data_IF_597341094179
#
_entry.id   IF_597341094179
#
_cell.length_a   1.000
_cell.length_b   1.000
_cell.length_c   1.000
_cell.angle_alpha   90.00
_cell.angle_beta   90.00
_cell.angle_gamma   90.00
#
_symmetry.space_group_name_H-M   'P 1'
#
loop_
_entity.id
_entity.type
_entity.pdbx_description
1 polymer ?
#
# COMPACT_ATOMS: atom_id res chain seq x y z
N UNK A 1 13.78 -2.71 3.24
CA UNK A 1 12.42 -2.63 2.24
C UNK A 1 13.21 -3.08 1.39
N UNK A 2 12.27 -3.85 0.40
CA UNK A 2 12.24 -4.32 -1.27
C UNK A 2 12.63 -3.41 -1.93
N UNK A 3 13.00 -3.81 -3.24
CA UNK A 3 13.63 -3.00 -4.34
C UNK A 3 12.60 -2.48 -4.83
N UNK A 4 12.61 -1.21 -5.23
CA UNK A 4 11.27 -0.30 -5.44
C UNK A 4 11.54 0.16 -7.18
N UNK A 5 11.06 0.15 -8.07
CA UNK A 5 10.59 0.57 -9.29
C UNK A 5 10.12 2.05 -8.97
N UNK A 6 11.07 3.19 -9.55
CA UNK A 6 10.24 4.44 -9.53
C UNK A 6 9.80 4.17 -11.19
N UNK A 7 8.56 5.00 -11.23
CA UNK A 7 7.69 5.92 -12.26
C UNK A 7 7.88 6.95 -12.16
N UNK A 8 7.34 7.65 -13.82
CA UNK A 8 7.47 8.95 -13.87
C UNK A 8 5.99 9.36 -13.86
N UNK A 9 5.01 8.91 -12.96
CA UNK A 9 3.24 9.23 -13.61
C UNK A 9 2.97 9.60 -12.45
N UNK A 10 4.08 9.60 -11.11
CA UNK A 10 3.78 10.06 -9.88
C UNK A 10 4.89 10.72 -9.27
N UNK A 11 4.91 11.53 -8.58
CA UNK A 11 6.16 12.02 -7.50
C UNK A 11 6.60 10.88 -6.38
N UNK A 12 7.96 10.96 -6.67
CA UNK A 12 8.49 9.90 -5.69
C UNK A 12 7.82 9.82 -4.47
N UNK A 13 7.93 11.10 -3.38
CA UNK A 13 6.96 10.35 -2.09
C UNK A 13 5.88 9.59 -2.19
N UNK A 14 5.20 10.11 -3.15
CA UNK A 14 3.80 9.10 -2.98
C UNK A 14 4.09 7.69 -3.30
N UNK A 15 4.92 7.35 -4.27
CA UNK A 15 5.51 5.87 -4.70
C UNK A 15 5.93 5.52 -3.44
N UNK A 16 6.44 6.14 -3.05
CA UNK A 16 7.40 5.59 -1.20
C UNK A 16 6.33 5.43 -0.16
N UNK A 17 5.43 6.54 0.19
CA UNK A 17 4.32 6.08 0.50
C UNK A 17 3.35 4.90 0.56
N UNK A 18 3.11 4.77 -1.12
CA UNK A 18 2.14 3.45 -1.10
C UNK A 18 2.73 2.62 -1.17
N UNK A 19 4.41 2.55 -0.84
CA UNK A 19 5.23 1.25 -0.27
C UNK A 19 4.77 0.76 0.71
N UNK A 20 5.14 1.96 1.62
CA UNK A 20 5.14 1.77 3.17
C UNK A 20 3.96 1.06 3.59
N UNK A 21 2.70 1.77 2.80
CA UNK A 21 1.46 1.39 2.95
C UNK A 21 1.40 -0.47 2.83
N UNK A 22 1.93 -0.30 1.63
CA UNK A 22 2.15 -2.34 1.00
C UNK A 22 2.56 -2.77 2.38
N UNK A 23 3.87 -2.63 3.01
CA UNK A 23 4.24 -3.20 4.15
C UNK A 23 3.30 -3.18 5.16
N UNK A 24 2.71 -2.21 5.82
CA UNK A 24 1.94 -2.86 6.88
C UNK A 24 0.99 -3.82 6.26
N UNK A 25 0.19 -3.31 5.41
CA UNK A 25 -0.93 -4.23 4.92
C UNK A 25 -0.77 -6.13 4.83
N UNK A 26 0.25 -6.01 4.28
CA UNK A 26 1.02 -6.92 4.08
C UNK A 26 1.74 -7.46 5.45
N UNK A 27 1.33 -6.97 6.40
CA UNK A 27 2.05 -7.42 8.11
C UNK A 27 3.75 -7.20 7.45
N UNK A 28 4.41 -7.41 6.51
CA UNK A 28 5.78 -7.15 6.62
C UNK A 28 6.64 -5.94 7.65
N UNK A 29 5.52 -4.78 7.74
CA UNK A 29 6.39 -4.49 9.31
C UNK A 29 4.43 -4.40 9.78
N UNK A 30 4.96 -4.57 11.36
CA UNK A 30 3.69 -5.18 12.34
C UNK A 30 3.70 -3.71 13.29
N UNK A 31 2.94 -3.58 13.37
CA UNK A 31 2.37 -2.77 14.83
C UNK A 31 3.43 -2.64 15.78
N UNK A 32 4.26 -1.29 15.63
CA UNK A 32 4.96 -1.23 17.38
C UNK A 32 6.32 -1.46 16.46
N UNK A 33 6.41 -2.13 15.32
CA UNK A 33 7.63 -1.86 14.75
C UNK A 33 8.20 -0.66 13.94
N UNK A 34 9.25 -0.64 13.57
CA UNK A 34 9.94 0.75 12.99
C UNK A 34 10.07 0.26 11.71
N UNK A 35 9.65 1.30 11.04
CA UNK A 35 9.92 1.41 9.76
C UNK A 35 11.65 2.07 9.30
N UNK A 36 11.84 2.06 7.95
CA UNK A 36 13.72 1.87 7.87
C UNK A 36 13.60 3.52 8.29
N UNK A 37 14.87 4.44 8.68
CA UNK A 37 15.10 5.55 8.62
C UNK A 37 14.74 6.17 7.51
N UNK A 38 14.39 7.70 7.55
CA UNK A 38 14.35 8.66 6.20
C UNK A 38 15.90 8.22 6.01
N UNK A 39 17.48 8.29 6.63
CA UNK A 39 18.77 8.07 6.42
C UNK A 39 18.62 6.57 5.66
N UNK A 40 17.99 6.03 6.14
CA UNK A 40 18.53 4.47 5.72
C UNK A 40 18.00 4.47 3.91
N UNK A 41 16.58 4.64 3.98
CA UNK A 41 15.44 5.14 3.05
C UNK A 41 16.39 6.02 1.99
N UNK A 42 16.63 7.28 1.86
CA UNK A 42 17.45 8.21 1.13
C UNK A 42 18.82 8.02 1.08
N UNK A 43 19.61 6.77 1.41
CA UNK A 43 20.32 6.27 0.78
C UNK A 43 20.70 5.08 0.01
N UNK A 44 19.99 4.43 0.38
CA UNK A 44 19.59 3.02 0.31
C UNK A 44 19.01 3.02 -1.57
N UNK A 45 17.87 4.43 -1.44
CA UNK A 45 17.38 4.62 -2.84
C UNK A 45 17.84 5.67 -3.50
N UNK A 46 18.92 6.25 -2.85
CA UNK A 46 19.34 7.41 -3.66
C UNK A 46 18.52 8.99 -4.02
N UNK A 47 17.86 8.96 -3.12
CA UNK A 47 16.92 9.89 -3.09
C UNK A 47 16.95 10.91 -2.38
N UNK A 48 16.46 12.33 -2.26
CA UNK A 48 16.61 13.08 -1.38
C UNK A 48 15.75 12.80 -0.01
N UNK A 49 16.74 12.95 0.96
CA UNK A 49 16.20 12.83 2.30
C UNK A 49 14.88 13.86 2.63
N UNK A 50 14.86 14.80 2.38
CA UNK A 50 13.25 15.33 2.45
C UNK A 50 11.86 14.95 1.59
N UNK A 51 12.41 14.14 0.50
CA UNK A 51 11.55 13.28 -0.16
C UNK A 51 10.81 12.35 1.10
N UNK A 52 11.87 11.38 1.55
CA UNK A 52 11.56 10.45 2.63
C UNK A 52 10.93 11.32 3.43
N UNK A 53 11.12 12.23 4.25
CA UNK A 53 10.40 12.92 5.37
C UNK A 53 8.84 13.35 4.90
N UNK A 54 8.75 13.91 3.98
CA UNK A 54 7.56 14.01 3.30
C UNK A 54 6.52 13.27 3.09
N UNK A 55 6.85 11.84 2.55
CA UNK A 55 5.77 10.89 2.32
C UNK A 55 5.97 9.99 4.06
N UNK A 56 6.62 9.94 5.16
CA UNK A 56 6.24 9.86 6.39
C UNK A 56 5.63 10.86 7.05
N UNK A 57 5.91 11.86 6.73
CA UNK A 57 5.01 13.30 7.28
C UNK A 57 3.57 12.23 7.23
N UNK A 58 3.32 12.62 5.47
CA UNK A 58 1.75 12.18 5.43
C UNK A 58 1.02 10.66 6.53
N UNK A 59 2.68 10.03 6.95
CA UNK A 59 1.42 8.59 7.29
C UNK A 59 1.31 9.09 8.78
N UNK A 60 2.27 10.25 9.29
CA UNK A 60 2.07 10.57 10.75
C UNK A 60 1.05 11.41 10.77
N UNK A 61 0.96 12.40 9.60
CA UNK A 61 -0.53 13.04 9.89
C UNK A 61 -2.00 12.20 9.39
N UNK A 62 -1.26 10.95 8.86
CA UNK A 62 -3.20 10.53 8.73
C UNK A 62 -2.95 9.34 9.76
N UNK A 63 -2.49 9.17 10.87
CA UNK A 63 -2.16 8.43 12.15
C UNK A 63 -1.61 6.93 12.25
N UNK A 64 -1.18 6.61 11.05
CA UNK A 64 -0.53 5.34 10.44
C UNK A 64 1.16 5.15 10.73
N UNK A 65 1.96 6.38 11.59
CA UNK A 65 3.03 6.44 11.93
C UNK A 65 2.86 7.37 13.06
N UNK A 66 4.01 6.66 13.99
CA UNK A 66 4.02 8.20 15.01
C UNK A 66 5.83 7.74 15.05
N UNK A 67 6.16 9.25 15.32
CA UNK A 67 7.30 9.58 15.82
C UNK A 67 8.05 9.12 17.31
N UNK A 68 8.80 8.46 17.42
CA UNK A 68 9.05 8.55 19.01
C UNK A 68 10.24 8.56 18.78
N UNK A 69 10.69 10.13 19.58
CA UNK A 69 11.90 11.04 19.78
C UNK A 69 13.02 10.45 20.15
N UNK A 70 14.06 10.05 19.35
CA UNK A 70 15.42 9.81 19.13
C UNK A 70 15.19 8.31 18.86
N UNK A 71 13.87 7.92 18.58
CA UNK A 71 13.83 6.48 18.44
C UNK A 71 13.54 5.95 16.65
N UNK A 72 13.19 6.79 16.05
CA UNK A 72 12.91 6.96 14.69
C UNK A 72 10.92 6.94 14.29
N UNK A 73 10.21 5.83 13.77
CA UNK A 73 9.29 6.13 13.01
C UNK A 73 8.73 5.12 13.24
N UNK A 74 7.39 4.81 14.40
CA UNK A 74 6.84 3.50 14.52
C UNK A 74 5.83 3.32 13.90
N UNK A 75 5.06 2.32 13.27
CA UNK A 75 3.36 2.01 12.83
C UNK A 75 2.82 1.69 14.05
N UNK A 76 1.86 2.58 14.06
CA UNK A 76 1.02 2.69 15.38
C UNK A 76 0.17 1.79 15.32
N UNK A 77 -0.83 1.51 16.48
CA UNK A 77 -1.53 1.11 16.92
C UNK A 77 -2.82 1.24 16.07
N UNK A 78 -3.43 0.12 15.49
CA UNK A 78 -4.60 -0.60 14.36
C UNK A 78 -4.10 0.59 13.10
N UNK A 79 -3.21 0.91 12.95
CA UNK A 79 -2.57 1.41 11.32
C UNK A 79 -2.88 0.35 10.41
N UNK A 80 -2.34 -0.94 10.35
CA UNK A 80 -3.10 -2.23 9.23
C UNK A 80 -4.61 -2.00 9.05
N UNK A 81 -5.35 -2.30 10.55
CA UNK A 81 -6.97 -1.84 10.17
C UNK A 81 -7.76 -0.74 9.60
N UNK A 82 -6.67 0.79 9.53
CA UNK A 82 -7.22 1.86 9.34
C UNK A 82 -6.92 1.86 7.59
N UNK A 83 -5.86 1.05 7.55
CA UNK A 83 -5.46 1.09 5.94
C UNK A 83 -6.37 0.37 5.07
N UNK A 84 -6.46 -0.66 5.58
CA UNK A 84 -7.52 -1.46 4.76
C UNK A 84 -8.68 -0.95 4.53
N UNK A 85 -9.04 -0.57 5.49
CA UNK A 85 -10.90 -0.09 5.59
C UNK A 85 -10.54 1.05 4.72
N UNK A 86 -9.48 2.11 4.55
CA UNK A 86 -9.13 3.02 3.61
C UNK A 86 -8.89 2.63 2.29
N UNK A 87 -8.02 1.50 2.15
CA UNK A 87 -7.87 0.95 0.62
C UNK A 87 -9.35 0.33 -0.10
N UNK A 88 -10.13 -0.31 0.87
CA UNK A 88 -11.19 -1.12 0.47
C UNK A 88 -12.31 -0.28 0.18
N UNK A 89 -12.30 0.86 0.92
CA UNK A 89 -13.47 1.75 0.26
C UNK A 89 -13.01 2.85 -1.06
N UNK A 90 -11.92 3.06 -0.95
CA UNK A 90 -10.92 3.62 -2.16
C UNK A 90 -11.21 2.34 -3.63
N UNK A 91 -11.41 1.19 -3.21
CA UNK A 91 -11.10 0.29 -4.23
C UNK A 91 -12.62 0.29 -5.00
N UNK A 92 -13.76 0.07 -3.82
CA UNK A 92 -14.77 -0.22 -4.05
C UNK A 92 -15.61 0.99 -4.66
N UNK A 93 -15.20 2.21 -4.40
CA UNK A 93 -16.04 3.68 -4.61
C UNK A 93 -14.76 4.06 -6.40
N UNK A 94 -13.70 4.61 -6.68
CA UNK A 94 -13.09 4.87 -7.28
C UNK A 94 -12.67 3.15 -8.32
N UNK A 95 -11.96 2.38 -8.38
CA UNK A 95 -11.41 1.46 -8.63
C UNK A 95 -12.62 0.35 -9.62
N UNK A 96 -13.24 0.02 -8.47
CA UNK A 96 -14.77 -0.82 -8.92
C UNK A 96 -15.15 -0.85 -10.11
N UNK A 97 -15.91 1.07 -9.89
CA UNK A 97 -16.95 1.38 -11.00
C UNK A 97 -16.35 0.96 -12.66
N UNK A 98 -14.31 0.96 -12.65
CA UNK A 98 -14.16 1.17 -13.90
C UNK A 98 -13.90 0.25 -14.32
N UNK A 99 -13.43 -1.22 -13.30
CA UNK A 99 -13.31 -2.17 -13.30
C UNK A 99 -15.01 -3.22 -14.29
N UNK A 100 -16.11 -2.30 -13.89
CA UNK A 100 -17.31 -2.64 -13.78
C UNK A 100 -17.74 -2.76 -15.28
N UNK A 101 -16.96 -1.09 -15.81
CA UNK A 101 -17.55 -1.05 -17.38
C UNK A 101 -16.72 -2.00 -17.71
N UNK A 102 -15.65 -2.16 -17.87
CA UNK A 102 -14.58 -2.87 -18.90
C UNK A 102 -15.05 -4.06 -18.76
N UNK A 103 -15.75 -5.13 -17.42
CA UNK A 103 -16.13 -6.40 -17.81
C UNK A 103 -17.59 -5.93 -18.38
N UNK A 104 -18.42 -4.90 -18.62
CA UNK A 104 -19.27 -5.18 -19.32
C UNK A 104 -18.78 -5.28 -21.19
N UNK A 105 -17.92 -3.93 -21.34
CA UNK A 105 -17.26 -3.91 -22.39
C UNK A 105 -16.70 -5.09 -23.25
N UNK A 106 -16.32 -6.00 -22.36
CA UNK A 106 -15.64 -7.06 -22.73
C UNK A 106 -16.53 -8.35 -23.15
N UNK A 107 -17.78 -8.11 -22.48
CA UNK A 107 -18.78 -9.20 -22.48
C UNK A 107 -18.64 -10.22 -21.69
N UNK A 108 -18.11 -9.91 -20.70
CA UNK A 108 -17.79 -10.98 -19.76
C UNK A 108 -19.07 -11.43 -18.48
N UNK A 109 -19.54 -12.89 -18.59
CA UNK A 109 -20.34 -13.33 -17.30
C UNK A 109 -19.83 -13.45 -16.08
N UNK A 110 -20.18 -13.23 -14.88
CA UNK A 110 -20.15 -13.46 -13.83
C UNK A 110 -19.36 -15.23 -13.69
N UNK A 111 -19.80 -15.72 -14.01
CA UNK A 111 -19.51 -17.01 -14.36
C UNK A 111 -18.25 -17.41 -14.91
N UNK A 112 -17.83 -16.88 -15.74
CA UNK A 112 -16.64 -17.05 -16.42
C UNK A 112 -15.55 -16.32 -15.62
N UNK A 113 -15.73 -15.35 -15.15
CA UNK A 113 -15.51 -14.36 -14.00
C UNK A 113 -14.36 -15.05 -13.12
N UNK A 114 -15.46 -16.12 -12.74
CA UNK A 114 -15.12 -16.56 -11.47
C UNK A 114 -14.24 -18.29 -11.86
N UNK A 115 -14.38 -18.27 -13.11
CA UNK A 115 -13.85 -19.61 -13.73
C UNK A 115 -12.60 -19.13 -13.86
N UNK A 116 -12.21 -17.62 -14.00
CA UNK A 116 -10.72 -17.51 -14.23
C UNK A 116 -9.93 -17.26 -13.21
N UNK A 117 -10.64 -16.91 -11.73
CA UNK A 117 -10.23 -16.86 -10.43
C UNK A 117 -9.89 -18.39 -10.08
N UNK A 118 -10.62 -19.44 -10.66
CA UNK A 118 -9.96 -20.73 -9.92
C UNK A 118 -9.30 -21.03 -10.73
N UNK A 119 -9.13 -21.18 -12.13
CA UNK A 119 -8.03 -21.42 -12.84
C UNK A 119 -6.58 -20.89 -12.73
N UNK A 120 -6.20 -19.40 -11.92
CA UNK A 120 -5.17 -18.98 -11.93
C UNK A 120 -5.19 -18.43 -10.16
N UNK A 121 -5.12 -19.74 -9.79
CA UNK A 121 -5.74 -19.91 -8.00
C UNK A 121 -4.81 -19.90 -6.78
N UNK A 122 -3.74 -20.55 -7.30
CA UNK A 122 -2.75 -21.02 -6.20
C UNK A 122 -1.83 -20.03 -5.46
N UNK A 123 -2.21 -18.48 -6.46
CA UNK A 123 -1.27 -17.23 -5.87
C UNK A 123 -2.22 -16.05 -5.14
N UNK A 124 -3.78 -16.67 -5.29
CA UNK A 124 -4.51 -16.19 -5.31
C UNK A 124 -5.67 -16.52 -4.09
N UNK A 125 -5.16 -16.60 -2.65
CA UNK A 125 -6.12 -17.13 -1.65
C UNK A 125 -7.13 -16.47 -1.65
N UNK A 126 -8.63 -16.34 -2.14
CA UNK A 126 -9.55 -15.53 -1.94
C UNK A 126 -10.16 -16.86 -1.78
N UNK A 127 -9.55 -16.99 -0.58
CA UNK A 127 -11.10 -17.72 0.22
C UNK A 127 -12.35 -16.78 0.52
N UNK A 128 -13.46 -17.49 0.34
CA UNK A 128 -15.04 -16.91 0.43
C UNK A 128 -15.07 -17.50 2.05
N UNK A 129 -14.73 -16.30 2.70
CA UNK A 129 -15.46 -16.07 4.08
C UNK A 129 -16.53 -15.53 4.66
#
# INVERSE_FOLDING_TARGET
>A
MVAIKWNDQQPIYKQLKEKVIELIIDSEVLEGEAVPSVRQVASDYQINPLTVSKAYQELVDATILEKRRGLGMFVKEKARETLLSNEKKHFLEIEWPVILKRISRLGFSLSELNQAVSTSNDDLALEDK
#
